data_IF_565317730688
#
_entry.id   IF_565317730688
#
_cell.length_a   1.000
_cell.length_b   1.000
_cell.length_c   1.000
_cell.angle_alpha   90.00
_cell.angle_beta   90.00
_cell.angle_gamma   90.00
#
_symmetry.space_group_name_H-M   'P 1'
#
loop_
_entity.id
_entity.type
_entity.pdbx_description
1 polymer ?
#
# COMPACT_ATOMS: atom_id res chain seq x y z
N UNK A 1 24.47 3.78 -101.02
CA UNK A 1 26.35 3.84 -100.56
C UNK A 1 26.26 5.43 -99.67
N UNK A 2 26.79 5.66 -98.95
CA UNK A 2 26.96 6.34 -98.12
C UNK A 2 27.04 6.28 -96.60
N UNK A 3 27.79 5.74 -95.98
CA UNK A 3 28.02 5.36 -94.48
C UNK A 3 28.39 6.60 -93.95
N UNK A 4 27.45 7.19 -93.15
CA UNK A 4 27.72 7.70 -92.21
C UNK A 4 27.65 7.84 -91.12
N UNK A 5 28.91 8.00 -90.39
CA UNK A 5 29.35 8.35 -89.09
C UNK A 5 28.84 7.79 -87.87
N UNK A 6 29.69 7.05 -87.15
CA UNK A 6 29.30 6.49 -85.63
C UNK A 6 29.79 7.58 -85.22
N UNK A 7 28.93 8.23 -84.19
CA UNK A 7 29.47 9.09 -83.09
C UNK A 7 29.17 8.87 -81.53
N UNK A 8 30.38 9.28 -80.71
CA UNK A 8 30.12 9.38 -79.59
C UNK A 8 31.06 8.91 -78.52
N UNK A 9 32.04 8.67 -77.62
CA UNK A 9 32.10 8.60 -76.15
C UNK A 9 33.68 8.10 -76.13
N UNK A 10 34.44 8.45 -75.15
CA UNK A 10 33.98 8.86 -73.92
C UNK A 10 35.40 9.81 -73.15
N UNK A 11 34.81 10.69 -72.74
CA UNK A 11 35.38 11.61 -71.90
C UNK A 11 36.93 11.36 -71.41
N UNK A 12 37.61 12.25 -71.24
CA UNK A 12 38.74 12.32 -70.32
C UNK A 12 38.45 12.81 -68.74
N UNK A 13 39.53 12.08 -67.99
CA UNK A 13 39.73 12.12 -66.59
C UNK A 13 40.99 13.09 -66.21
N UNK A 14 40.61 14.03 -65.92
CA UNK A 14 41.87 14.89 -65.10
C UNK A 14 40.71 13.97 -63.73
N UNK A 15 41.76 13.56 -63.07
CA UNK A 15 41.41 13.43 -61.84
C UNK A 15 42.08 14.47 -61.00
N UNK A 16 41.31 15.36 -60.07
CA UNK A 16 41.50 16.24 -59.19
C UNK A 16 42.26 15.25 -57.80
N UNK A 17 43.26 15.92 -57.55
CA UNK A 17 44.23 15.09 -56.36
C UNK A 17 43.00 15.23 -55.37
N UNK A 18 42.13 14.58 -54.40
CA UNK A 18 41.74 14.96 -52.95
C UNK A 18 42.98 14.69 -51.95
N UNK A 19 43.27 15.32 -51.04
CA UNK A 19 44.25 15.66 -50.49
C UNK A 19 43.21 14.62 -49.19
N UNK A 20 43.41 13.25 -49.02
CA UNK A 20 42.88 12.65 -47.61
C UNK A 20 43.69 12.82 -46.40
N UNK A 21 42.82 13.89 -45.60
CA UNK A 21 43.21 14.25 -44.23
C UNK A 21 43.06 12.57 -43.46
N UNK A 22 43.47 11.91 -43.31
CA UNK A 22 43.01 10.83 -42.11
C UNK A 22 43.36 11.67 -40.88
N UNK A 23 42.20 11.84 -40.52
CA UNK A 23 42.26 12.33 -38.87
C UNK A 23 42.23 10.56 -38.07
N UNK A 24 43.32 10.33 -37.40
CA UNK A 24 43.77 9.97 -36.53
C UNK A 24 42.97 9.92 -35.17
N UNK A 25 42.22 9.19 -35.02
CA UNK A 25 40.63 9.30 -34.12
C UNK A 25 41.73 8.35 -32.83
N UNK A 26 42.91 8.23 -32.77
CA UNK A 26 42.77 7.96 -31.18
C UNK A 26 41.85 8.43 -30.01
N UNK A 27 40.74 8.25 -29.89
CA UNK A 27 39.90 8.40 -28.85
C UNK A 27 40.30 7.62 -27.93
N UNK A 28 41.04 7.13 -27.17
CA UNK A 28 41.58 6.74 -25.81
C UNK A 28 39.96 6.58 -24.79
N UNK A 29 39.12 5.38 -25.38
CA UNK A 29 38.46 5.28 -24.33
C UNK A 29 38.60 4.57 -23.17
N UNK A 30 38.27 5.55 -22.41
CA UNK A 30 38.69 5.74 -20.86
C UNK A 30 37.71 4.58 -20.64
N UNK A 31 37.58 3.72 -19.84
CA UNK A 31 36.25 2.34 -20.08
C UNK A 31 35.71 3.03 -18.69
N UNK A 32 34.03 3.02 -18.74
CA UNK A 32 33.03 4.05 -17.99
C UNK A 32 32.99 3.07 -17.06
N UNK A 33 33.83 3.12 -15.75
CA UNK A 33 33.84 2.06 -14.07
C UNK A 33 32.13 2.27 -13.99
N UNK A 34 31.88 0.84 -14.22
CA UNK A 34 30.37 0.85 -13.20
C UNK A 34 30.29 0.67 -11.84
N UNK A 35 29.96 1.40 -10.95
CA UNK A 35 30.03 0.76 -9.37
C UNK A 35 28.80 0.83 -8.92
N UNK A 36 27.75 -0.35 -8.85
CA UNK A 36 26.77 -0.01 -7.97
C UNK A 36 27.26 -0.74 -6.38
N UNK A 37 26.07 0.26 -5.58
CA UNK A 37 26.85 -0.03 -4.15
C UNK A 37 24.65 -0.37 -3.72
N UNK A 38 24.96 -1.35 -3.38
CA UNK A 38 23.53 -2.17 -2.86
C UNK A 38 24.09 -2.08 -1.35
N UNK A 39 22.39 -1.72 -0.68
CA UNK A 39 22.97 -1.42 0.50
C UNK A 39 21.89 -1.51 1.28
N UNK A 40 21.93 -2.99 1.84
CA UNK A 40 20.82 -3.68 2.83
C UNK A 40 21.07 -3.48 4.17
N UNK A 41 19.88 -3.07 4.51
CA UNK A 41 19.85 -2.22 6.16
C UNK A 41 18.79 -3.21 6.86
N UNK A 42 19.22 -4.52 7.93
CA UNK A 42 18.32 -4.98 8.54
C UNK A 42 18.27 -4.39 9.90
N UNK A 43 17.26 -4.01 9.95
CA UNK A 43 16.99 -3.40 11.38
C UNK A 43 16.32 -4.22 12.31
N UNK A 44 16.52 -4.83 13.70
CA UNK A 44 15.58 -5.79 14.26
C UNK A 44 15.65 -5.27 15.72
N UNK A 45 14.43 -4.56 15.80
CA UNK A 45 13.81 -4.10 17.01
C UNK A 45 13.94 -5.34 17.48
N UNK A 46 13.89 -5.00 19.10
CA UNK A 46 13.29 -6.28 19.93
C UNK A 46 12.62 -5.44 21.39
N UNK A 47 11.28 -5.31 20.94
CA UNK A 47 10.62 -4.67 21.84
C UNK A 47 10.28 -5.91 23.30
N UNK A 48 11.46 -5.34 24.55
CA UNK A 48 11.25 -6.54 25.76
C UNK A 48 9.58 -6.21 26.33
N UNK A 49 8.70 -7.14 26.71
CA UNK A 49 7.30 -6.67 27.72
C UNK A 49 7.82 -5.73 28.59
N UNK A 50 7.63 -4.21 28.32
CA UNK A 50 7.33 -3.38 29.91
C UNK A 50 6.48 -4.40 31.10
N UNK A 51 7.48 -4.71 32.00
CA UNK A 51 6.79 -4.79 33.42
C UNK A 51 5.53 -4.00 33.65
N UNK A 52 4.50 -4.52 33.17
CA UNK A 52 3.19 -3.71 33.55
C UNK A 52 2.99 -4.18 35.51
N UNK A 53 3.75 -3.25 36.04
CA UNK A 53 3.56 -3.25 37.76
C UNK A 53 1.86 -3.78 37.92
N UNK A 54 1.48 -5.27 38.22
CA UNK A 54 0.25 -5.69 37.79
C UNK A 54 -0.75 -4.56 38.94
N UNK A 55 -1.80 -4.36 37.86
CA UNK A 55 -3.03 -3.00 38.25
C UNK A 55 -2.94 -3.68 39.80
N UNK A 56 -2.98 -3.05 40.65
CA UNK A 56 -3.33 -3.65 42.72
C UNK A 56 -5.01 -4.85 41.91
N UNK A 57 -4.62 -5.97 42.41
CA UNK A 57 -5.32 -6.86 41.80
C UNK A 57 -6.85 -6.35 42.67
N UNK A 58 -7.55 -5.35 41.96
CA UNK A 58 -8.99 -5.25 41.82
C UNK A 58 -9.94 -6.83 40.78
N UNK A 59 -10.00 -7.31 41.21
CA UNK A 59 -10.78 -8.13 40.03
C UNK A 59 -11.28 -7.44 39.37
N UNK A 60 -10.34 -7.25 37.87
CA UNK A 60 -11.41 -6.89 36.61
C UNK A 60 -12.67 -7.81 36.39
N UNK A 61 -13.89 -7.46 36.73
CA UNK A 61 -14.81 -8.13 36.30
C UNK A 61 -14.46 -8.49 34.98
N UNK A 62 -14.35 -9.72 34.52
CA UNK A 62 -13.93 -9.91 33.54
C UNK A 62 -15.44 -9.94 32.55
N UNK A 63 -15.97 -8.80 32.19
CA UNK A 63 -17.28 -8.58 31.89
C UNK A 63 -17.56 -9.60 30.34
N UNK A 64 -18.17 -10.14 30.20
CA UNK A 64 -18.76 -10.98 28.91
C UNK A 64 -19.59 -10.12 28.43
N UNK A 65 -18.67 -9.83 27.14
CA UNK A 65 -19.94 -9.34 25.91
C UNK A 65 -20.79 -10.43 25.60
N UNK A 66 -22.21 -9.90 25.25
CA UNK A 66 -22.79 -10.54 24.48
C UNK A 66 -23.22 -9.69 23.41
N UNK A 67 -23.52 -10.57 22.40
CA UNK A 67 -23.67 -9.60 20.64
C UNK A 67 -25.36 -9.74 20.98
N UNK A 68 -25.86 -8.54 20.64
CA UNK A 68 -27.08 -8.14 20.08
C UNK A 68 -27.10 -7.68 18.77
N UNK A 69 -28.70 -7.52 18.02
CA UNK A 69 -28.44 -7.16 16.91
C UNK A 69 -28.19 -5.47 17.02
N UNK A 70 -27.04 -4.99 16.13
CA UNK A 70 -26.74 -3.67 16.02
C UNK A 70 -27.47 -2.80 14.83
N UNK A 71 -27.33 -1.54 15.15
CA UNK A 71 -27.70 -0.95 13.68
C UNK A 71 -27.00 -1.05 12.18
N UNK A 72 -28.07 -1.24 11.25
CA UNK A 72 -26.83 -1.57 10.09
C UNK A 72 -25.97 -0.34 9.99
N UNK A 73 -25.90 1.10 10.59
CA UNK A 73 -24.88 2.39 10.47
C UNK A 73 -25.23 2.54 11.54
N UNK A 74 -23.83 3.56 11.91
CA UNK A 74 -23.52 4.42 12.56
C UNK A 74 -22.83 5.51 12.19
N UNK A 75 -22.93 6.65 12.77
CA UNK A 75 -22.16 7.76 12.54
C UNK A 75 -20.88 7.96 12.47
N UNK A 76 -19.94 8.57 11.56
CA UNK A 76 -18.71 8.24 12.34
C UNK A 76 -18.07 9.07 13.23
N UNK A 77 -18.97 10.36 13.40
CA UNK A 77 -18.83 11.38 14.40
C UNK A 77 -18.81 10.97 15.83
N UNK A 78 -19.73 9.63 15.63
CA UNK A 78 -20.09 9.13 17.20
C UNK A 78 -19.04 7.74 17.70
N UNK A 79 -17.97 7.46 16.58
CA UNK A 79 -17.07 6.78 17.04
C UNK A 79 -15.89 7.53 17.90
N UNK A 80 -15.44 7.24 19.29
CA UNK A 80 -14.57 7.62 20.29
C UNK A 80 -13.09 7.22 19.85
N UNK A 81 -13.33 5.79 19.68
CA UNK A 81 -12.17 4.66 19.69
C UNK A 81 -12.61 3.68 19.13
N UNK A 82 -11.40 2.77 19.01
CA UNK A 82 -11.67 1.16 18.43
C UNK A 82 -10.18 0.41 19.05
N UNK A 83 -10.60 -1.04 19.47
CA UNK A 83 -9.86 -2.01 19.37
C UNK A 83 -10.38 -3.39 19.01
N UNK A 84 -8.74 -3.72 18.12
CA UNK A 84 -9.10 -4.87 17.47
C UNK A 84 -9.32 -6.29 18.50
N UNK A 85 -10.36 -6.76 18.58
CA UNK A 85 -11.00 -7.36 19.54
C UNK A 85 -10.99 -9.61 19.62
N UNK A 86 -11.41 -9.49 18.20
CA UNK A 86 -10.52 -11.23 17.56
C UNK A 86 -9.95 -10.73 16.21
N UNK A 87 -9.73 -12.06 15.78
CA UNK A 87 -9.10 -12.54 14.00
C UNK A 87 -10.13 -11.73 13.10
N UNK A 88 -11.35 -11.42 13.19
CA UNK A 88 -12.47 -11.30 12.49
C UNK A 88 -13.52 -10.07 12.89
N UNK A 89 -12.88 -9.55 13.58
CA UNK A 89 -13.73 -8.18 14.54
C UNK A 89 -13.01 -7.37 15.12
N UNK A 90 -13.66 -6.06 14.71
CA UNK A 90 -13.15 -4.90 15.62
C UNK A 90 -14.13 -4.03 17.00
N UNK A 91 -13.78 -3.90 18.01
CA UNK A 91 -14.76 -3.48 18.82
C UNK A 91 -14.70 -1.79 18.37
N UNK A 92 -15.84 -0.92 18.33
CA UNK A 92 -15.69 0.63 18.32
C UNK A 92 -16.46 0.73 19.25
N UNK A 93 -15.76 1.87 20.27
CA UNK A 93 -16.79 2.33 21.83
C UNK A 93 -16.93 3.67 21.21
N UNK A 94 -18.27 4.17 20.88
CA UNK A 94 -19.51 5.13 20.63
C UNK A 94 -19.34 5.73 21.66
N UNK A 95 -19.00 7.06 21.51
CA UNK A 95 -19.64 8.11 22.52
C UNK A 95 -20.54 7.81 23.36
N UNK A 96 -20.48 7.89 24.39
CA UNK A 96 -21.76 7.22 25.58
C UNK A 96 -21.19 6.13 25.89
N UNK A 97 -20.25 5.59 25.67
CA UNK A 97 -19.59 4.56 26.49
C UNK A 97 -20.34 2.89 25.83
N UNK A 98 -21.55 3.04 24.49
CA UNK A 98 -21.63 1.96 24.12
C UNK A 98 -20.58 1.53 23.16
N UNK A 99 -20.90 0.12 23.29
CA UNK A 99 -19.65 -0.51 22.73
C UNK A 99 -20.84 -1.29 20.75
N UNK A 100 -19.86 -1.56 20.07
CA UNK A 100 -20.32 -2.17 18.78
C UNK A 100 -19.19 -3.06 18.11
N UNK A 101 -19.31 -4.27 17.85
CA UNK A 101 -18.70 -4.76 16.98
C UNK A 101 -18.62 -4.91 15.60
N UNK A 102 -17.71 -5.00 15.16
CA UNK A 102 -17.65 -4.56 13.93
C UNK A 102 -17.38 -6.21 13.18
N UNK A 103 -17.41 -6.71 12.38
CA UNK A 103 -17.90 -7.82 11.61
C UNK A 103 -17.16 -8.06 10.83
N UNK A 104 -15.95 -8.42 10.59
CA UNK A 104 -15.07 -8.22 9.25
C UNK A 104 -15.17 -9.33 7.98
N UNK A 105 -15.37 -8.94 6.26
CA UNK A 105 -15.32 -10.55 5.97
C UNK A 105 -14.60 -11.21 5.82
N UNK A 106 -14.71 -12.45 5.74
CA UNK A 106 -14.14 -13.59 6.05
C UNK A 106 -12.44 -13.98 5.18
N UNK A 107 -12.30 -13.07 4.26
CA UNK A 107 -10.64 -12.47 3.70
C UNK A 107 -10.26 -12.01 4.60
N UNK A 108 -10.93 -11.44 5.60
CA UNK A 108 -9.87 -10.56 5.98
C UNK A 108 -9.19 -10.58 7.53
N UNK A 109 -8.42 -11.62 8.00
CA UNK A 109 -7.68 -11.57 9.29
C UNK A 109 -7.64 -10.89 9.71
N UNK A 110 -8.07 -9.95 10.70
CA UNK A 110 -7.94 -8.62 12.14
C UNK A 110 -6.14 -8.20 12.13
N UNK A 111 -5.41 -9.45 12.46
CA UNK A 111 -4.43 -9.25 12.43
C UNK A 111 -3.85 -8.24 11.62
N UNK A 112 -3.90 -7.65 10.28
CA UNK A 112 -3.22 -6.85 9.70
C UNK A 112 -3.35 -5.36 10.05
N UNK A 113 -4.61 -5.12 11.14
CA UNK A 113 -5.43 -3.81 11.51
C UNK A 113 -4.50 -3.77 13.06
N UNK A 114 -3.66 -4.23 13.80
CA UNK A 114 -2.81 -4.49 15.20
C UNK A 114 -2.03 -3.31 15.18
N UNK A 115 -2.00 -2.76 13.77
CA UNK A 115 -0.63 -1.57 13.63
C UNK A 115 -1.81 -0.19 13.42
N UNK A 116 -3.19 -0.19 13.54
CA UNK A 116 -3.95 0.63 13.29
C UNK A 116 -4.67 0.42 12.35
N UNK A 117 -5.74 0.95 11.65
CA UNK A 117 -6.60 1.34 10.77
C UNK A 117 -7.69 2.50 10.30
N UNK A 118 -7.31 3.02 9.48
CA UNK A 118 -8.90 3.73 8.76
C UNK A 118 -10.00 3.63 8.08
N UNK A 119 -10.80 4.19 8.58
CA UNK A 119 -12.47 3.94 7.63
C UNK A 119 -12.27 5.41 6.88
N UNK A 120 -12.88 5.04 5.97
CA UNK A 120 -13.48 6.43 5.22
C UNK A 120 -14.58 6.43 4.96
N UNK A 121 -15.03 7.97 5.84
CA UNK A 121 -16.68 7.88 5.80
C UNK A 121 -17.44 8.82 4.64
N UNK A 122 -18.33 7.73 4.00
CA UNK A 122 -18.88 7.92 3.09
C UNK A 122 -19.89 9.34 3.15
N UNK A 123 -20.20 9.89 1.82
CA UNK A 123 -20.84 11.53 2.05
C UNK A 123 -21.99 11.58 3.02
N UNK A 124 -22.52 10.47 3.62
CA UNK A 124 -23.28 11.14 4.49
C UNK A 124 -23.19 11.07 5.87
N UNK A 125 -21.95 10.79 5.96
CA UNK A 125 -20.63 10.68 7.39
C UNK A 125 -21.15 9.52 8.22
N UNK A 126 -22.13 8.75 7.27
CA UNK A 126 -21.84 7.34 8.58
C UNK A 126 -20.57 6.25 7.85
N UNK A 127 -20.93 5.02 8.50
CA UNK A 127 -20.18 4.01 8.85
C UNK A 127 -21.24 2.48 8.81
N UNK A 128 -21.57 2.02 7.49
CA UNK A 128 -22.55 1.12 7.08
C UNK A 128 -21.92 -0.12 6.63
N UNK A 129 -22.31 -1.08 7.41
CA UNK A 129 -22.24 -2.68 7.10
C UNK A 129 -22.78 -2.64 5.46
N UNK A 130 -21.94 -3.52 5.01
CA UNK A 130 -22.07 -4.26 3.51
C UNK A 130 -22.20 -2.74 2.62
N UNK A 131 -21.26 -2.17 2.52
CA UNK A 131 -20.69 -0.95 2.15
C UNK A 131 -19.32 -0.48 2.33
N UNK A 132 -19.50 0.08 3.15
CA UNK A 132 -17.90 0.74 3.97
C UNK A 132 -17.01 -0.55 4.15
N UNK A 133 -15.48 -0.27 4.05
CA UNK A 133 -14.11 -0.75 4.11
C UNK A 133 -13.70 0.01 5.02
N UNK A 134 -12.59 -1.01 5.80
CA UNK A 134 -12.13 -0.90 6.80
C UNK A 134 -10.16 -0.73 6.00
N UNK A 135 -9.68 -0.19 6.16
CA UNK A 135 -8.33 -0.11 5.59
C UNK A 135 -7.04 0.39 6.65
N UNK A 136 -6.50 -1.41 6.44
CA UNK A 136 -5.11 -1.53 7.11
C UNK A 136 -3.63 -0.53 6.92
N UNK A 137 -3.50 0.09 7.87
CA UNK A 137 -2.44 0.86 7.70
C UNK A 137 -0.86 0.12 7.28
N UNK A 138 -1.23 -1.42 7.00
CA UNK A 138 -0.31 -2.41 6.07
C UNK A 138 -0.54 -2.46 4.41
N UNK A 139 -1.40 -1.81 4.56
CA UNK A 139 -2.59 -1.60 3.05
C UNK A 139 -3.20 -2.50 2.76
N UNK A 140 -3.84 -3.55 3.69
CA UNK A 140 -4.87 -4.50 3.47
C UNK A 140 -6.39 -3.81 3.76
N UNK A 141 -7.61 -4.46 2.68
CA UNK A 141 -8.89 -3.45 2.99
C UNK A 141 -9.50 -4.60 2.89
N UNK A 142 -10.79 -4.35 4.27
CA UNK A 142 -11.85 -5.00 4.37
C UNK A 142 -13.17 -4.84 4.60
N UNK A 143 -14.22 -4.99 4.33
CA UNK A 143 -15.62 -4.94 4.11
C UNK A 143 -16.49 -5.27 5.58
N UNK A 144 -16.51 -4.49 5.91
CA UNK A 144 -17.77 -4.53 7.03
C UNK A 144 -18.95 -5.20 6.96
N UNK A 145 -19.13 -6.51 7.19
CA UNK A 145 -19.97 -7.29 6.67
C UNK A 145 -21.19 -7.28 8.34
N UNK A 146 -21.32 -7.15 9.55
CA UNK A 146 -22.54 -6.59 10.18
C UNK A 146 -21.54 -5.78 11.65
N UNK A 147 -22.57 -5.09 11.98
CA UNK A 147 -22.89 -4.74 13.51
C UNK A 147 -23.36 -5.47 14.09
N UNK A 148 -22.51 -5.76 15.59
CA UNK A 148 -23.40 -6.02 16.93
C UNK A 148 -23.30 -5.22 18.13
N UNK A 149 -24.22 -5.26 18.49
CA UNK A 149 -24.33 -4.30 19.81
C UNK A 149 -23.95 -5.47 21.19
N UNK A 150 -22.67 -4.70 21.50
CA UNK A 150 -22.56 -5.03 22.56
C UNK A 150 -22.67 -4.65 23.73
N UNK A 151 -23.24 -5.79 25.07
CA UNK A 151 -24.06 -5.53 26.09
C UNK A 151 -22.70 -6.26 27.01
N UNK A 152 -23.18 -5.79 28.47
CA UNK A 152 -22.80 -6.76 29.25
C UNK A 152 -23.28 -8.28 29.50
N UNK A 153 -22.86 -8.84 29.66
CA UNK A 153 -23.86 -10.64 29.94
C UNK A 153 -23.67 -10.57 31.30
N UNK A 154 -24.83 -11.52 31.86
CA UNK A 154 -25.16 -11.47 33.11
C UNK A 154 -23.87 -12.58 33.65
#
# INVERSE_FOLDING_TARGET
>A
MGVALRLVGLLAALSAGSIAVAADHDAEQRPLIFAQVQIEQRTVVRIRPVAIQPPSARPQLRLRWEEKKGPSCIRMTNVAGAMVSSPDSIDLVLRGGARMRAKLSRACPSIDFYSGFYVKPSKDGNVCEDRDMIHSRSGGECGIQKFKLLVPGK
#
